data_IF_262749101802
#
_entry.id   IF_262749101802
#
_cell.length_a   1.000
_cell.length_b   1.000
_cell.length_c   1.000
_cell.angle_alpha   90.00
_cell.angle_beta   90.00
_cell.angle_gamma   90.00
#
_symmetry.space_group_name_H-M   'P 1'
#
loop_
_entity.id
_entity.type
_entity.pdbx_description
1 polymer ?
#
# COMPACT_ATOMS: atom_id res chain seq x y z
N UNK A 1 18.60 -26.72 -5.72
CA UNK A 1 17.34 -26.53 -6.16
C UNK A 1 16.88 -24.85 -5.61
N UNK A 2 16.63 -23.64 -6.24
CA UNK A 2 16.50 -22.88 -6.36
C UNK A 2 14.96 -22.84 -5.73
N UNK A 3 14.60 -21.76 -4.67
CA UNK A 3 13.26 -22.10 -3.94
C UNK A 3 12.32 -20.98 -4.45
N UNK A 4 11.08 -20.90 -4.65
CA UNK A 4 10.71 -19.52 -5.74
C UNK A 4 10.65 -18.44 -4.91
N UNK A 5 10.58 -18.08 -6.47
CA UNK A 5 11.47 -16.31 -6.41
C UNK A 5 10.91 -15.71 -5.64
N UNK A 6 11.15 -15.18 -4.10
CA UNK A 6 10.23 -14.29 -3.75
C UNK A 6 10.71 -12.93 -3.91
N UNK A 7 9.80 -12.50 -4.63
CA UNK A 7 10.11 -10.98 -4.83
C UNK A 7 10.53 -10.04 -4.18
N UNK A 8 12.06 -9.94 -3.88
CA UNK A 8 12.35 -9.14 -2.53
C UNK A 8 11.51 -7.74 -2.80
N UNK A 9 11.21 -7.65 -1.96
CA UNK A 9 10.99 -6.16 -1.30
C UNK A 9 11.97 -5.31 -2.24
N UNK A 10 11.93 -4.16 -2.72
CA UNK A 10 13.00 -3.24 -3.09
C UNK A 10 14.08 -2.86 -1.57
N UNK A 11 13.35 -2.29 -0.98
CA UNK A 11 13.45 -2.20 0.52
C UNK A 11 14.62 -3.00 1.40
N UNK A 12 13.64 -4.62 1.32
CA UNK A 12 14.60 -5.98 1.64
C UNK A 12 16.20 -5.71 0.70
N UNK A 13 15.75 -5.20 -0.49
CA UNK A 13 17.12 -5.71 -1.44
C UNK A 13 18.21 -4.41 -1.06
N UNK A 14 18.06 -3.48 -1.21
CA UNK A 14 18.48 -2.35 -0.72
C UNK A 14 19.51 -2.24 0.85
N UNK A 15 18.42 -3.15 1.58
CA UNK A 15 19.07 -3.58 3.40
C UNK A 15 19.84 -4.37 2.73
N UNK A 16 20.30 -5.47 2.56
CA UNK A 16 20.55 -6.15 2.39
C UNK A 16 21.82 -5.97 1.48
N UNK A 17 21.97 -5.17 0.40
CA UNK A 17 23.21 -4.60 -0.17
C UNK A 17 23.94 -3.73 0.83
N UNK A 18 23.37 -3.14 1.22
CA UNK A 18 24.33 -2.08 2.68
C UNK A 18 24.58 -2.50 3.28
N UNK A 19 23.65 -3.96 4.37
CA UNK A 19 24.76 -4.50 5.27
C UNK A 19 26.01 -5.93 4.69
N UNK A 20 26.06 -5.90 3.36
CA UNK A 20 27.29 -6.46 3.06
C UNK A 20 28.13 -5.60 2.20
N UNK A 21 27.86 -4.41 1.96
CA UNK A 21 28.65 -3.29 1.51
C UNK A 21 29.12 -2.19 2.24
N UNK A 22 28.76 -2.00 3.10
CA UNK A 22 29.12 -1.12 4.24
C UNK A 22 29.04 -1.43 6.21
N UNK A 23 30.37 -1.21 6.23
CA UNK A 23 30.18 -0.68 7.93
C UNK A 23 29.78 0.08 8.41
N UNK A 24 28.32 -0.21 9.05
CA UNK A 24 28.13 1.20 9.76
C UNK A 24 28.17 1.05 11.78
N UNK A 25 28.86 2.68 12.13
CA UNK A 25 29.18 2.40 13.57
C UNK A 25 27.76 2.79 14.22
N UNK A 26 26.84 2.61 13.86
CA UNK A 26 25.38 3.38 14.08
C UNK A 26 24.34 2.84 13.37
N UNK A 27 23.78 1.98 14.14
CA UNK A 27 22.17 1.34 13.79
C UNK A 27 21.15 2.70 13.30
N UNK A 28 21.41 4.02 13.73
CA UNK A 28 20.40 5.29 13.29
C UNK A 28 21.22 5.32 11.88
N UNK A 29 21.93 5.59 11.88
CA UNK A 29 22.54 6.11 10.19
C UNK A 29 22.55 4.85 9.48
N UNK A 30 22.60 3.45 9.62
CA UNK A 30 21.96 2.92 8.70
C UNK A 30 20.88 2.66 7.94
N UNK A 31 19.88 2.68 9.05
CA UNK A 31 18.62 2.61 8.58
C UNK A 31 17.83 4.02 8.15
N UNK A 32 18.83 5.44 8.52
CA UNK A 32 18.58 6.57 7.68
C UNK A 32 18.96 6.14 6.35
N UNK A 33 19.95 6.23 5.57
CA UNK A 33 20.77 5.62 4.75
C UNK A 33 20.01 5.00 3.95
N UNK A 34 19.55 3.36 3.99
CA UNK A 34 18.13 2.54 3.53
C UNK A 34 17.08 3.29 3.26
N UNK A 35 16.54 3.87 4.21
CA UNK A 35 15.48 4.52 3.89
C UNK A 35 15.52 6.15 2.43
N UNK A 36 16.52 6.94 2.75
CA UNK A 36 17.23 8.02 1.95
C UNK A 36 16.99 7.14 0.22
N UNK A 37 17.53 5.90 0.02
CA UNK A 37 17.72 5.27 -0.66
C UNK A 37 16.65 4.78 -1.74
N UNK A 38 15.70 4.35 -0.63
CA UNK A 38 14.45 3.61 -1.46
C UNK A 38 13.32 5.19 -1.72
N UNK A 39 13.68 5.97 -0.78
CA UNK A 39 12.80 7.01 -1.21
C UNK A 39 13.36 7.36 -2.80
N UNK A 40 14.39 7.72 -2.57
CA UNK A 40 15.40 8.11 -4.31
C UNK A 40 14.76 7.20 -5.39
N UNK A 41 15.04 5.46 -4.89
CA UNK A 41 14.38 4.97 -6.06
C UNK A 41 12.89 4.86 -6.79
N UNK A 42 11.75 5.10 -4.87
CA UNK A 42 10.53 5.78 -5.09
C UNK A 42 10.62 6.86 -6.45
N UNK A 43 11.60 7.78 -6.14
CA UNK A 43 11.43 9.25 -7.08
C UNK A 43 11.91 8.52 -8.46
N UNK A 44 12.63 7.93 -8.65
CA UNK A 44 13.18 7.36 -10.15
C UNK A 44 12.20 6.39 -10.62
N UNK A 45 11.23 6.18 -10.38
CA UNK A 45 9.89 4.96 -10.38
C UNK A 45 8.95 6.32 -10.91
N UNK A 46 7.56 5.58 -11.82
CA UNK A 46 6.29 6.50 -12.02
C UNK A 46 5.38 7.27 -10.79
N UNK A 47 5.79 6.38 -9.54
CA UNK A 47 5.42 6.93 -8.49
C UNK A 47 6.24 7.90 -7.80
N UNK A 48 5.50 8.81 -7.49
CA UNK A 48 5.63 10.40 -6.72
C UNK A 48 5.53 10.30 -5.20
N UNK A 49 6.13 10.22 -4.28
CA UNK A 49 5.70 10.49 -3.07
C UNK A 49 5.37 12.50 -2.96
N UNK A 50 4.18 12.77 -2.82
CA UNK A 50 3.89 14.21 -2.46
C UNK A 50 4.61 14.69 -1.12
N UNK A 51 5.27 15.93 -1.59
CA UNK A 51 6.33 16.65 -0.77
C UNK A 51 5.64 16.75 0.96
N UNK A 52 4.80 16.93 1.31
CA UNK A 52 4.22 17.06 2.62
C UNK A 52 4.48 15.53 2.95
N UNK A 53 4.12 14.66 2.52
CA UNK A 53 4.49 13.05 3.06
C UNK A 53 5.54 12.64 3.57
N UNK A 54 6.57 13.86 2.88
CA UNK A 54 8.07 12.62 2.71
C UNK A 54 8.72 12.61 3.94
N UNK A 55 8.89 13.46 4.64
CA UNK A 55 8.89 13.87 6.06
C UNK A 55 8.70 12.20 6.98
N UNK A 56 7.24 11.98 6.90
CA UNK A 56 6.66 10.77 7.72
C UNK A 56 6.76 10.07 6.81
N UNK A 57 7.27 9.82 5.61
CA UNK A 57 7.55 8.37 5.25
C UNK A 57 8.56 7.77 5.06
N UNK A 58 9.76 9.13 5.02
CA UNK A 58 10.90 8.91 5.68
C UNK A 58 11.36 8.11 7.03
N UNK A 59 10.45 8.80 8.11
CA UNK A 59 10.65 8.54 9.52
C UNK A 59 10.21 6.91 9.31
N UNK A 60 8.49 6.53 9.10
CA UNK A 60 8.16 5.30 9.15
C UNK A 60 9.04 4.23 8.45
N UNK A 61 10.07 4.51 7.11
CA UNK A 61 10.73 4.03 6.31
C UNK A 61 11.71 3.85 7.03
N UNK A 62 12.71 4.75 8.12
CA UNK A 62 13.74 4.52 8.83
C UNK A 62 13.45 3.68 10.14
N UNK A 63 12.52 3.71 10.43
CA UNK A 63 11.79 2.30 11.63
C UNK A 63 11.50 1.21 11.03
N UNK A 64 11.33 1.19 9.70
CA UNK A 64 10.95 -0.82 9.24
C UNK A 64 12.33 -1.13 8.78
N UNK A 65 13.34 0.20 8.19
CA UNK A 65 14.36 -0.42 8.19
C UNK A 65 15.10 -0.55 9.87
N UNK A 66 15.08 0.09 10.63
CA UNK A 66 15.63 -0.17 12.16
C UNK A 66 14.88 -1.62 12.88
N UNK A 67 13.83 -2.15 12.34
CA UNK A 67 13.09 -3.30 12.93
C UNK A 67 14.06 -4.31 12.22
N UNK A 68 14.23 -4.23 10.76
CA UNK A 68 14.69 -5.38 9.60
C UNK A 68 16.21 -5.65 10.28
N UNK A 69 16.47 -4.37 10.97
CA UNK A 69 17.77 -4.59 11.60
C UNK A 69 18.05 -5.76 12.77
N UNK A 70 17.41 -5.20 13.31
CA UNK A 70 17.09 -5.90 14.82
C UNK A 70 16.69 -7.18 14.50
N UNK A 71 15.84 -7.52 13.72
CA UNK A 71 14.94 -9.04 13.40
C UNK A 71 16.41 -9.57 13.04
N UNK A 72 17.31 -8.98 11.75
CA UNK A 72 18.52 -9.93 11.38
C UNK A 72 19.29 -9.88 12.50
N UNK A 73 20.16 -9.34 13.47
CA UNK A 73 21.10 -9.22 14.36
C UNK A 73 20.61 -10.43 15.43
N UNK A 74 19.41 -10.21 15.88
CA UNK A 74 18.79 -11.08 17.02
C UNK A 74 18.37 -12.75 16.21
N UNK A 75 18.15 -12.60 14.60
CA UNK A 75 18.12 -14.00 14.10
C UNK A 75 16.79 -14.43 14.03
N UNK A 76 15.68 -13.81 14.11
CA UNK A 76 13.94 -13.61 14.46
C UNK A 76 13.95 -13.68 12.65
N UNK A 77 14.30 -14.70 12.12
CA UNK A 77 14.12 -15.12 10.84
C UNK A 77 12.43 -15.79 10.15
N UNK A 78 11.77 -16.06 11.27
CA UNK A 78 11.49 -17.44 11.05
C UNK A 78 9.47 -17.29 11.26
N UNK A 79 9.33 -16.18 11.96
CA UNK A 79 7.62 -15.35 11.92
C UNK A 79 7.02 -15.15 10.21
N UNK A 80 6.38 -15.62 10.09
CA UNK A 80 5.32 -15.27 8.87
C UNK A 80 4.72 -13.98 9.46
N UNK A 81 5.03 -13.25 8.90
CA UNK A 81 4.38 -11.47 9.18
C UNK A 81 3.19 -11.60 8.28
N UNK A 82 2.29 -11.57 9.21
CA UNK A 82 0.94 -12.05 8.27
C UNK A 82 0.85 -10.52 7.22
N UNK A 83 1.04 -11.28 6.16
CA UNK A 83 1.19 -10.02 5.10
C UNK A 83 0.03 -8.95 4.59
N UNK A 84 0.31 -8.02 5.56
CA UNK A 84 -0.93 -7.24 5.43
C UNK A 84 -0.99 -6.80 4.03
N UNK A 85 -1.02 -6.59 2.95
CA UNK A 85 -1.18 -6.06 1.65
C UNK A 85 -2.54 -6.98 1.47
N UNK A 86 -3.32 -6.00 1.39
CA UNK A 86 -5.15 -5.90 1.04
C UNK A 86 -5.16 -6.95 -0.46
N UNK A 87 -5.38 -8.14 -0.42
CA UNK A 87 -5.82 -9.31 -1.35
C UNK A 87 -6.22 -8.57 -2.36
N UNK A 88 -5.77 -8.12 -3.37
CA UNK A 88 -7.04 -7.86 -4.25
C UNK A 88 -7.60 -8.94 -5.10
N UNK A 89 -8.68 -8.72 -4.76
CA UNK A 89 -9.81 -9.87 -5.63
C UNK A 89 -10.32 -9.65 -6.84
N UNK A 90 -9.63 -10.44 -7.70
CA UNK A 90 -9.69 -9.90 -9.09
C UNK A 90 -11.09 -10.64 -9.40
N UNK A 91 -12.38 -9.63 -9.37
CA UNK A 91 -13.58 -10.58 -9.61
C UNK A 91 -13.75 -9.95 -11.60
N UNK A 92 -13.71 -11.67 -11.95
CA UNK A 92 -13.99 -11.26 -13.22
C UNK A 92 -15.40 -10.72 -13.23
N UNK A 93 -15.86 -10.14 -14.35
CA UNK A 93 -16.55 -9.57 -14.77
C UNK A 93 -17.70 -9.95 -15.53
N UNK A 94 -18.69 -11.08 -14.66
CA UNK A 94 -19.73 -11.65 -15.32
C UNK A 94 -20.50 -10.76 -15.32
N UNK A 95 -20.99 -10.60 -16.80
CA UNK A 95 -21.79 -10.20 -17.81
C UNK A 95 -23.22 -9.77 -16.99
N UNK A 96 -23.32 -8.64 -16.57
CA UNK A 96 -24.43 -8.06 -15.44
C UNK A 96 -24.55 -6.52 -16.26
N UNK A 97 -24.98 -6.85 -17.23
CA UNK A 97 -25.59 -5.41 -17.82
C UNK A 97 -26.74 -4.65 -16.82
N UNK A 98 -25.83 -4.12 -16.42
CA UNK A 98 -26.75 -2.47 -15.53
C UNK A 98 -27.19 -1.82 -16.18
N UNK A 99 -29.06 -1.58 -15.80
CA UNK A 99 -29.68 -0.88 -16.20
C UNK A 99 -29.40 -0.05 -15.73
N UNK A 100 -29.36 1.49 -16.26
CA UNK A 100 -28.87 2.49 -16.02
C UNK A 100 -30.05 2.95 -15.13
N UNK A 101 -28.86 3.54 -13.74
CA UNK A 101 -30.20 3.86 -12.96
C UNK A 101 -30.45 5.46 -13.00
N UNK A 102 -31.84 6.18 -13.33
CA UNK A 102 -31.93 7.37 -13.30
C UNK A 102 -32.08 7.73 -12.74
N UNK A 103 -30.75 9.17 -12.67
CA UNK A 103 -29.76 10.25 -12.42
C UNK A 103 -30.59 11.53 -11.83
N UNK A 104 -32.31 11.00 -12.16
CA UNK A 104 -32.92 12.44 -12.34
C UNK A 104 -34.05 12.31 -10.59
N UNK A 105 -34.18 13.63 -9.95
CA UNK A 105 -35.30 13.27 -8.81
C UNK A 105 -36.56 13.29 -10.01
N UNK A 106 -37.25 12.62 -9.83
CA UNK A 106 -38.71 12.19 -9.81
C UNK A 106 -39.53 13.26 -9.44
N UNK A 107 -39.69 14.23 -10.84
CA UNK A 107 -40.86 15.25 -9.55
C UNK A 107 -42.09 14.43 -9.22
N UNK A 108 -42.47 14.81 -8.15
CA UNK A 108 -44.00 14.46 -7.76
C UNK A 108 -44.41 15.72 -8.03
N UNK A 109 -45.57 14.96 -8.74
CA UNK A 109 -46.19 16.70 -9.51
C UNK A 109 -47.37 15.77 -8.43
N UNK A 110 -47.73 16.80 -7.72
CA UNK A 110 -49.13 17.08 -6.21
C UNK A 110 -49.89 17.57 -7.62
N UNK A 111 -50.77 16.82 -7.64
CA UNK A 111 -52.06 17.19 -8.54
C UNK A 111 -53.26 16.67 -7.49
N UNK A 112 -54.20 17.65 -7.14
CA UNK A 112 -55.00 17.50 -6.50
C UNK A 112 -56.39 16.84 -6.86
N UNK A 113 -57.09 16.38 -6.30
CA UNK A 113 -58.29 16.85 -6.43
C UNK A 113 -59.66 15.72 -7.60
N UNK A 114 -60.07 15.18 -6.78
CA UNK A 114 -62.23 14.72 -6.49
C UNK A 114 -62.64 14.57 -7.53
N UNK A 115 -63.15 12.88 -7.97
CA UNK A 115 -64.79 13.16 -7.82
C UNK A 115 -65.21 11.65 -7.82
N UNK A 116 -66.06 11.12 -6.84
CA UNK A 116 -67.09 10.08 -7.37
C UNK A 116 -67.02 8.77 -6.84
N UNK A 117 -67.72 8.13 -6.19
CA UNK A 117 -69.24 7.41 -6.51
C UNK A 117 -69.02 5.82 -6.50
N UNK A 118 -70.00 5.41 -5.94
CA UNK A 118 -70.31 3.67 -5.81
C UNK A 118 -69.77 2.70 -4.83
N UNK A 119 -69.93 2.37 -3.77
CA UNK A 119 -71.52 1.61 -3.38
C UNK A 119 -71.09 1.31 -2.03
#
# INVERSE_FOLDING_TARGET
MRGPNKHNDPLQQLFEHHLLNRSYDDAGAFSKEVAKEYLGYIDATLAHVPIHLRTAVMEDLETEAHEMLIKKMYGVENLPEASNFGKVIWVEPKKKSLKPIPFLPVLKSDSNQDNNEER
#
